data_IF_509067982233
#
_entry.id   IF_509067982233
#
_cell.length_a   1.000
_cell.length_b   1.000
_cell.length_c   1.000
_cell.angle_alpha   90.00
_cell.angle_beta   90.00
_cell.angle_gamma   90.00
#
_symmetry.space_group_name_H-M   'P 1'
#
loop_
_entity.id
_entity.type
_entity.pdbx_description
1 polymer ?
#
# COMPACT_ATOMS: atom_id res chain seq x y z
N UNK A 1 15.42 -39.03 -7.02
CA UNK A 1 15.63 -40.26 -7.27
C UNK A 1 14.78 -40.50 -6.18
N UNK A 2 14.27 -42.14 -5.68
CA UNK A 2 13.05 -42.20 -5.32
C UNK A 2 11.27 -41.81 -5.31
N UNK A 3 10.22 -42.26 -5.51
CA UNK A 3 9.45 -42.26 -5.48
C UNK A 3 8.73 -43.34 -4.64
N UNK A 4 8.17 -43.39 -3.67
CA UNK A 4 6.59 -44.30 -2.47
C UNK A 4 5.93 -43.25 -2.46
N UNK A 5 4.40 -43.50 -2.36
CA UNK A 5 4.12 -44.67 -2.97
C UNK A 5 2.25 -44.19 -3.09
N UNK A 6 1.53 -44.90 -4.02
CA UNK A 6 0.17 -44.83 -3.89
C UNK A 6 -0.35 -45.47 -3.52
N UNK A 7 -1.86 -45.54 -2.84
CA UNK A 7 -2.83 -46.60 -2.55
C UNK A 7 -3.65 -46.13 -3.17
N UNK A 8 -5.33 -46.79 -4.12
CA UNK A 8 -5.94 -46.37 -4.44
C UNK A 8 -7.21 -47.27 -3.90
N UNK A 9 -7.97 -47.56 -3.72
CA UNK A 9 -9.32 -48.11 -3.69
C UNK A 9 -10.91 -48.10 -3.87
N UNK A 10 -11.19 -48.52 -5.21
CA UNK A 10 -12.21 -48.25 -6.34
C UNK A 10 -13.35 -48.38 -5.13
N UNK A 11 -14.61 -48.74 -5.61
CA UNK A 11 -15.31 -48.19 -6.83
C UNK A 11 -16.90 -48.16 -6.76
N UNK A 12 -17.75 -47.82 -7.81
CA UNK A 12 -19.28 -47.82 -8.16
C UNK A 12 -20.12 -46.32 -7.38
N UNK A 13 -20.60 -45.62 -8.34
CA UNK A 13 -21.67 -45.82 -9.19
C UNK A 13 -22.48 -44.56 -9.56
N UNK A 14 -23.25 -44.40 -10.61
CA UNK A 14 -23.27 -44.58 -11.99
C UNK A 14 -23.91 -43.80 -12.67
N UNK A 15 -24.11 -44.15 -14.53
CA UNK A 15 -24.22 -43.06 -15.23
C UNK A 15 -26.03 -42.79 -15.24
N UNK A 16 -26.82 -41.87 -15.44
CA UNK A 16 -27.56 -41.35 -16.80
C UNK A 16 -28.41 -40.03 -16.09
N UNK A 17 -27.85 -39.31 -17.73
CA UNK A 17 -29.54 -38.12 -18.36
C UNK A 17 -29.35 -38.49 -19.38
N UNK A 18 -30.54 -38.23 -19.70
CA UNK A 18 -31.49 -37.20 -20.14
C UNK A 18 -32.92 -36.75 -20.13
N UNK A 19 -33.25 -35.72 -19.71
CA UNK A 19 -34.51 -34.98 -20.76
C UNK A 19 -35.75 -33.76 -20.01
N UNK A 20 -35.88 -32.97 -21.01
CA UNK A 20 -36.86 -32.09 -21.12
C UNK A 20 -38.21 -32.69 -21.25
N UNK A 21 -39.31 -32.12 -21.40
CA UNK A 21 -39.68 -31.20 -22.29
C UNK A 21 -40.62 -29.63 -22.03
N UNK A 22 -41.42 -29.22 -22.71
CA UNK A 22 -41.76 -27.67 -22.94
C UNK A 22 -42.83 -27.40 -22.90
N UNK A 23 -43.32 -26.39 -21.89
CA UNK A 23 -44.07 -25.50 -22.44
C UNK A 23 -45.76 -25.80 -22.46
N UNK A 24 -46.67 -24.51 -22.72
CA UNK A 24 -46.45 -23.45 -23.17
C UNK A 24 -47.58 -22.13 -22.11
N UNK A 25 -47.47 -21.04 -22.84
CA UNK A 25 -48.68 -19.92 -22.33
C UNK A 25 -48.67 -18.97 -21.66
N UNK A 26 -47.40 -17.75 -22.13
CA UNK A 26 -48.86 -16.49 -22.59
C UNK A 26 -47.90 -15.22 -22.90
N UNK A 27 -47.90 -14.79 -23.88
CA UNK A 27 -47.66 -13.43 -24.72
C UNK A 27 -48.45 -12.57 -23.89
N UNK A 28 -47.70 -11.32 -24.18
CA UNK A 28 -48.53 -10.01 -23.77
C UNK A 28 -47.56 -8.70 -23.84
N UNK A 29 -47.16 -8.24 -25.01
CA UNK A 29 -47.05 -6.79 -25.49
C UNK A 29 -46.52 -5.28 -23.83
N UNK A 30 -45.44 -5.21 -24.44
CA UNK A 30 -45.35 -3.42 -24.44
C UNK A 30 -46.02 -2.06 -24.90
N UNK A 31 -46.65 -1.43 -24.21
CA UNK A 31 -47.32 -0.03 -25.07
C UNK A 31 -46.76 1.28 -24.28
N UNK A 32 -46.78 2.00 -25.33
CA UNK A 32 -46.17 3.39 -25.04
C UNK A 32 -47.16 4.08 -24.17
N UNK A 33 -46.83 5.37 -23.40
CA UNK A 33 -47.82 5.87 -22.77
C UNK A 33 -46.71 7.54 -22.85
N UNK A 34 -47.41 8.11 -23.53
CA UNK A 34 -47.14 9.55 -23.55
C UNK A 34 -48.18 10.28 -22.87
N UNK A 35 -48.42 11.49 -22.17
CA UNK A 35 -49.21 12.61 -22.08
C UNK A 35 -49.20 14.12 -22.40
N UNK A 36 -50.76 14.46 -22.82
CA UNK A 36 -50.38 15.49 -23.71
C UNK A 36 -49.95 17.10 -23.80
N UNK A 37 -50.35 17.60 -24.71
CA UNK A 37 -50.04 18.94 -24.79
C UNK A 37 -50.92 19.90 -24.46
N UNK A 38 -50.94 21.48 -23.45
CA UNK A 38 -51.38 22.55 -23.92
C UNK A 38 -52.87 23.08 -23.50
N UNK A 39 -53.24 24.20 -23.10
CA UNK A 39 -53.49 25.55 -23.26
C UNK A 39 -54.30 26.10 -22.52
N UNK A 40 -54.41 27.37 -22.19
CA UNK A 40 -53.49 28.31 -22.92
C UNK A 40 -54.05 29.70 -22.27
N UNK A 41 -53.47 31.24 -22.58
CA UNK A 41 -54.11 32.32 -22.08
C UNK A 41 -53.67 32.88 -20.69
N UNK A 42 -53.32 34.13 -20.64
CA UNK A 42 -53.08 35.30 -21.47
C UNK A 42 -53.02 36.71 -21.02
N UNK A 43 -52.27 37.71 -21.73
CA UNK A 43 -52.77 39.22 -21.57
C UNK A 43 -52.09 39.82 -20.28
N UNK A 44 -51.59 41.24 -19.74
CA UNK A 44 -50.74 41.88 -21.16
C UNK A 44 -49.88 43.40 -20.35
N UNK A 45 -48.88 43.60 -21.62
CA UNK A 45 -48.41 44.91 -21.26
C UNK A 45 -48.07 45.77 -20.32
N UNK A 46 -47.12 46.43 -20.22
CA UNK A 46 -45.77 47.38 -21.64
C UNK A 46 -44.72 47.88 -21.27
N UNK A 47 -43.43 47.69 -21.90
CA UNK A 47 -43.00 49.19 -22.21
C UNK A 47 -42.16 49.72 -21.15
N UNK A 48 -40.81 50.01 -21.58
CA UNK A 48 -39.42 50.66 -21.89
C UNK A 48 -38.37 50.09 -21.52
N UNK A 49 -37.08 49.72 -22.53
CA UNK A 49 -36.28 50.97 -23.44
C UNK A 49 -35.23 51.17 -22.35
N UNK A 50 -33.92 50.60 -23.22
CA UNK A 50 -32.92 51.11 -22.72
C UNK A 50 -31.68 51.44 -21.74
N UNK A 51 -30.52 51.23 -21.66
CA UNK A 51 -29.15 50.74 -22.78
C UNK A 51 -27.77 50.52 -22.08
N UNK A 52 -27.28 49.53 -21.93
CA UNK A 52 -25.56 49.36 -21.79
C UNK A 52 -25.16 49.99 -21.31
N UNK A 53 -23.97 50.84 -20.30
CA UNK A 53 -22.57 50.48 -20.87
C UNK A 53 -21.82 49.54 -19.94
N UNK A 54 -20.49 49.36 -20.25
CA UNK A 54 -19.29 49.31 -20.16
C UNK A 54 -18.82 48.12 -19.18
N UNK A 55 -18.11 47.26 -19.04
CA UNK A 55 -17.07 46.19 -18.01
C UNK A 55 -15.66 47.23 -18.03
N UNK A 56 -15.64 47.22 -16.83
CA UNK A 56 -14.11 48.17 -16.66
C UNK A 56 -13.14 47.44 -15.49
N UNK A 57 -11.96 46.33 -16.57
CA UNK A 57 -11.13 45.24 -15.80
C UNK A 57 -10.34 46.50 -14.63
N UNK A 58 -10.32 45.75 -13.55
CA UNK A 58 -9.34 46.35 -12.40
C UNK A 58 -8.45 45.28 -12.02
N UNK A 59 -7.04 45.78 -12.46
CA UNK A 59 -5.86 44.87 -12.00
C UNK A 59 -5.77 44.74 -10.71
N UNK A 60 -5.83 43.60 -10.00
CA UNK A 60 -5.71 42.87 -8.84
C UNK A 60 -4.37 43.09 -8.37
N UNK A 61 -3.80 44.17 -8.01
CA UNK A 61 -2.30 44.61 -7.06
C UNK A 61 -2.73 43.68 -5.69
N UNK A 62 -1.53 42.76 -5.44
CA UNK A 62 -1.08 42.10 -4.64
C UNK A 62 -0.90 43.10 -3.13
N UNK A 63 -1.37 42.58 -2.03
CA UNK A 63 -1.61 43.08 -0.59
C UNK A 63 -0.48 42.93 -0.06
N UNK A 64 0.43 43.92 0.07
CA UNK A 64 1.68 43.67 0.77
C UNK A 64 2.04 43.08 2.67
N UNK A 65 3.04 42.64 2.69
CA UNK A 65 3.73 41.76 4.04
C UNK A 65 2.98 42.76 5.45
N UNK A 66 2.37 42.85 6.10
CA UNK A 66 2.70 43.03 7.43
C UNK A 66 1.81 42.29 8.59
N UNK A 67 3.28 41.59 8.75
CA UNK A 67 2.65 40.85 10.43
C UNK A 67 1.61 40.96 11.09
N UNK A 68 0.21 39.91 11.62
CA UNK A 68 -0.36 39.83 12.71
C UNK A 68 0.16 38.72 13.62
N UNK A 69 0.95 38.51 14.62
CA UNK A 69 1.03 37.36 15.29
C UNK A 69 -0.46 36.94 16.11
N UNK A 70 -0.65 35.84 15.73
CA UNK A 70 -1.94 35.26 16.44
C UNK A 70 -1.10 33.26 16.92
N UNK A 71 -1.48 33.19 18.11
CA UNK A 71 -1.03 31.38 18.59
C UNK A 71 -1.87 30.87 18.05
N UNK A 72 -1.74 29.29 18.39
CA UNK A 72 -2.13 28.75 17.73
C UNK A 72 -1.91 27.71 16.16
N UNK A 73 -0.87 27.25 16.42
CA UNK A 73 0.49 27.16 15.10
C UNK A 73 -0.58 25.77 14.63
N UNK A 74 -2.11 26.13 13.64
CA UNK A 74 -2.28 24.66 13.04
C UNK A 74 -1.20 23.88 11.89
N UNK A 75 -1.09 23.08 12.46
CA UNK A 75 0.17 22.33 11.68
C UNK A 75 -0.48 22.27 10.22
N UNK A 76 -0.29 22.43 9.49
CA UNK A 76 -0.98 22.55 7.82
C UNK A 76 0.02 21.03 7.12
N UNK A 77 -0.71 20.08 7.14
CA UNK A 77 0.09 18.78 6.91
C UNK A 77 -0.73 18.40 5.16
N UNK A 78 0.49 19.15 4.27
CA UNK A 78 0.27 19.14 2.88
C UNK A 78 0.64 17.98 1.93
N UNK A 79 -0.61 17.34 2.33
CA UNK A 79 -0.48 15.89 1.22
C UNK A 79 -0.47 16.68 -0.85
N UNK A 80 0.19 15.84 -1.39
CA UNK A 80 0.11 15.98 -2.93
C UNK A 80 -1.41 14.88 -3.74
N UNK A 81 -1.89 15.06 -4.49
CA UNK A 81 -2.73 14.84 -5.20
C UNK A 81 -2.44 13.69 -5.68
N UNK A 82 -0.77 13.66 -6.18
CA UNK A 82 -0.20 12.59 -6.50
C UNK A 82 -0.14 11.28 -6.10
N UNK A 83 0.50 12.05 -4.24
CA UNK A 83 0.48 10.61 -3.36
C UNK A 83 -0.84 10.04 -2.91
N UNK A 84 -1.93 11.11 -3.13
CA UNK A 84 -3.33 10.26 -2.67
C UNK A 84 -4.12 9.39 -3.83
N UNK A 85 -3.31 9.84 -5.14
CA UNK A 85 -3.70 8.87 -6.24
C UNK A 85 -2.97 7.20 -6.36
N UNK A 86 -1.64 7.68 -5.72
CA UNK A 86 -0.57 6.43 -5.45
C UNK A 86 -1.39 5.40 -4.35
N UNK A 87 -1.44 6.45 -3.37
CA UNK A 87 -1.98 5.23 -2.32
C UNK A 87 -2.94 4.54 -2.22
N UNK A 88 -4.13 5.14 -3.10
CA UNK A 88 -5.36 3.91 -3.76
C UNK A 88 -4.77 2.32 -3.56
N UNK A 89 -3.72 2.14 -4.52
CA UNK A 89 -3.42 0.91 -4.85
C UNK A 89 -3.46 0.03 -3.46
N UNK A 90 -2.16 0.65 -2.41
CA UNK A 90 -1.92 0.65 -1.59
C UNK A 90 -3.05 -0.13 -0.28
N UNK A 91 -4.13 1.37 -0.29
CA UNK A 91 -5.48 0.82 0.63
C UNK A 91 -5.98 -0.05 0.35
N UNK A 92 -6.25 -0.60 -1.31
CA UNK A 92 -7.56 -1.11 -1.60
C UNK A 92 -6.89 -2.90 -1.44
N UNK A 93 -5.28 -3.22 -1.47
CA UNK A 93 -4.51 -3.93 -0.84
C UNK A 93 -4.77 -4.10 0.82
N UNK A 94 -4.71 -3.34 1.48
CA UNK A 94 -4.63 -3.21 2.87
C UNK A 94 -5.86 -3.14 3.08
N UNK A 95 -7.64 -2.87 2.73
CA UNK A 95 -8.50 -3.39 3.15
C UNK A 95 -9.12 -4.47 2.69
N UNK A 96 -8.40 -5.43 1.91
CA UNK A 96 -8.63 -6.84 1.62
C UNK A 96 -7.81 -7.47 2.36
N UNK A 97 -6.82 -7.77 2.76
CA UNK A 97 -5.77 -8.01 3.45
C UNK A 97 -6.36 -8.29 4.43
N UNK A 98 -6.08 -6.74 5.03
CA UNK A 98 -5.92 -6.84 6.73
C UNK A 98 -7.90 -5.98 7.51
N UNK A 99 -8.66 -6.05 6.32
CA UNK A 99 -10.01 -6.11 7.66
C UNK A 99 -10.40 -7.31 7.95
N UNK A 100 -9.66 -8.58 7.69
CA UNK A 100 -10.50 -9.91 7.74
C UNK A 100 -9.92 -9.72 9.63
N UNK A 101 -8.32 -9.72 9.97
CA UNK A 101 -7.91 -9.22 11.25
C UNK A 101 -9.02 -8.03 12.23
N UNK A 102 -9.51 -7.36 11.52
CA UNK A 102 -10.04 -6.30 12.30
C UNK A 102 -11.73 -7.14 12.53
N UNK A 103 -12.25 -8.13 11.83
CA UNK A 103 -13.62 -8.19 11.66
C UNK A 103 -14.65 -7.64 10.93
N UNK A 104 -13.95 -7.48 10.04
CA UNK A 104 -14.39 -6.44 8.86
C UNK A 104 -13.96 -6.72 7.55
N UNK A 105 -15.40 -6.48 6.75
CA UNK A 105 -15.67 -6.87 5.74
C UNK A 105 -15.21 -5.58 4.63
N UNK A 106 -14.63 -6.11 3.20
CA UNK A 106 -14.13 -4.91 2.64
C UNK A 106 -15.51 -4.61 1.56
N UNK A 107 -16.74 -5.58 1.56
CA UNK A 107 -17.47 -5.54 0.56
C UNK A 107 -19.07 -4.37 1.73
N UNK A 108 -18.66 -4.40 2.91
CA UNK A 108 -19.25 -3.29 3.80
C UNK A 108 -19.05 -1.75 3.53
N UNK A 109 -20.06 -0.87 2.83
CA UNK A 109 -19.44 0.33 2.27
C UNK A 109 -19.23 1.07 3.71
N UNK A 110 -20.02 0.51 5.32
CA UNK A 110 -19.61 1.36 6.71
C UNK A 110 -18.10 1.07 6.73
N UNK A 111 -17.53 -0.04 6.45
CA UNK A 111 -16.37 -0.70 7.20
C UNK A 111 -15.36 0.23 6.50
N UNK A 112 -15.30 0.06 5.41
CA UNK A 112 -14.78 1.08 4.12
C UNK A 112 -14.64 2.31 4.64
N UNK A 113 -15.70 3.10 4.26
CA UNK A 113 -15.95 4.51 3.96
C UNK A 113 -15.35 5.61 5.66
N UNK A 114 -16.05 4.54 6.40
CA UNK A 114 -16.15 5.33 8.08
C UNK A 114 -14.25 5.57 8.34
N UNK A 115 -13.42 4.91 7.89
CA UNK A 115 -12.01 4.88 8.49
C UNK A 115 -11.53 5.49 6.96
N UNK A 116 -11.58 5.17 6.16
CA UNK A 116 -11.04 5.67 4.49
C UNK A 116 -10.45 7.25 4.91
N UNK A 117 -11.06 8.30 5.47
CA UNK A 117 -10.44 9.46 5.32
C UNK A 117 -9.02 9.99 5.78
N UNK A 118 -8.79 8.99 6.91
CA UNK A 118 -7.63 9.13 7.89
C UNK A 118 -6.69 7.82 7.38
N UNK A 119 -7.35 6.87 6.58
CA UNK A 119 -6.29 5.71 6.31
C UNK A 119 -6.19 6.22 4.86
N UNK A 120 -6.67 6.75 3.85
CA UNK A 120 -6.29 7.51 3.24
C UNK A 120 -5.12 8.74 3.28
N UNK A 121 -5.23 9.61 4.36
CA UNK A 121 -4.74 10.68 4.73
C UNK A 121 -2.96 10.26 5.35
N UNK A 122 -2.76 9.12 5.92
CA UNK A 122 -1.87 8.75 6.63
C UNK A 122 -0.96 7.45 5.66
N UNK A 123 -1.73 6.86 4.52
CA UNK A 123 -1.36 6.70 3.61
C UNK A 123 -0.44 7.00 2.50
N UNK A 124 -0.78 8.42 2.37
CA UNK A 124 -0.69 9.45 1.63
C UNK A 124 0.44 10.20 1.39
N UNK A 125 0.33 10.44 3.48
CA UNK A 125 1.53 11.32 3.89
C UNK A 125 3.09 10.49 3.92
N UNK A 126 2.58 9.33 4.37
CA UNK A 126 3.75 8.18 4.35
C UNK A 126 4.54 8.10 2.73
N UNK A 127 3.50 7.89 2.07
CA UNK A 127 4.12 7.46 0.52
C UNK A 127 4.54 9.00 -0.28
N UNK A 128 4.80 10.09 0.37
CA UNK A 128 5.11 11.36 -0.10
C UNK A 128 6.19 11.13 0.73
N UNK A 129 6.49 11.04 1.79
CA UNK A 129 7.71 11.09 2.70
C UNK A 129 8.76 9.96 1.98
N UNK A 130 8.60 8.60 1.24
CA UNK A 130 8.98 8.08 0.80
C UNK A 130 9.46 8.30 -1.01
N UNK A 131 8.95 8.85 -1.31
CA UNK A 131 9.20 9.39 -2.43
C UNK A 131 9.88 10.80 -2.39
N UNK A 132 10.02 11.37 -1.29
CA UNK A 132 10.88 12.37 -0.99
C UNK A 132 12.50 11.57 -0.83
N UNK A 133 12.38 10.50 0.11
CA UNK A 133 13.40 9.88 0.30
C UNK A 133 14.28 8.80 -0.71
N UNK A 134 12.90 8.50 -1.79
CA UNK A 134 13.66 7.93 -2.97
C UNK A 134 14.59 9.14 -4.04
N UNK A 135 13.72 9.96 -4.13
CA UNK A 135 14.38 11.00 -4.55
C UNK A 135 15.74 11.88 -5.06
N UNK A 136 16.32 12.40 -2.96
CA UNK A 136 17.23 12.72 -2.79
C UNK A 136 18.41 11.57 -2.72
N UNK A 137 18.18 9.94 -2.52
CA UNK A 137 18.83 8.44 -2.84
C UNK A 137 19.61 8.96 -4.05
N UNK A 138 18.02 8.99 -5.37
CA UNK A 138 18.66 9.01 -6.92
C UNK A 138 19.73 10.61 -7.14
N UNK A 139 19.47 11.49 -6.54
CA UNK A 139 20.43 12.71 -6.80
C UNK A 139 21.66 12.79 -6.31
N UNK A 140 21.70 12.11 -4.32
CA UNK A 140 23.01 11.99 -4.32
C UNK A 140 24.29 10.78 -5.37
N UNK A 141 23.55 9.73 -5.52
CA UNK A 141 24.11 8.62 -6.65
C UNK A 141 24.34 9.33 -7.91
N UNK A 142 23.79 10.54 -8.62
CA UNK A 142 24.15 11.62 -9.28
C UNK A 142 25.08 12.35 -9.47
N UNK A 143 25.37 13.26 -8.05
CA UNK A 143 25.97 14.16 -7.75
C UNK A 143 27.44 13.87 -6.76
N UNK A 144 27.64 12.61 -6.42
CA UNK A 144 28.76 12.17 -6.01
C UNK A 144 29.05 12.21 -4.49
N UNK A 145 27.89 13.28 -3.92
CA UNK A 145 28.28 13.99 -2.65
C UNK A 145 28.42 12.77 -2.05
N UNK A 146 29.56 11.98 -1.16
CA UNK A 146 29.47 10.64 -0.84
C UNK A 146 30.14 10.40 0.08
N UNK A 147 29.08 11.45 1.46
CA UNK A 147 29.27 11.19 2.78
C UNK A 147 28.11 11.54 3.40
N UNK A 148 27.56 10.76 3.74
CA UNK A 148 26.55 11.05 5.35
C UNK A 148 27.73 10.49 6.48
N UNK A 149 27.19 11.70 7.04
CA UNK A 149 28.58 11.76 8.28
C UNK A 149 28.27 10.67 9.57
N UNK A 150 29.07 10.11 10.06
CA UNK A 150 29.00 9.14 11.08
C UNK A 150 27.98 9.45 12.28
N UNK A 151 27.36 9.92 12.23
CA UNK A 151 26.67 10.99 13.77
C UNK A 151 25.15 10.52 13.93
N UNK A 152 24.67 9.50 13.47
CA UNK A 152 23.59 8.18 13.22
C UNK A 152 22.64 9.06 14.64
N UNK A 153 21.98 10.03 14.52
CA UNK A 153 20.97 10.22 14.94
C UNK A 153 20.65 11.84 14.56
N UNK A 154 21.58 12.48 13.99
CA UNK A 154 21.24 13.59 14.17
C UNK A 154 21.13 14.28 12.47
N UNK A 155 21.93 13.87 11.36
CA UNK A 155 21.96 14.18 9.95
C UNK A 155 21.07 13.49 8.92
N UNK A 156 19.99 12.79 9.37
CA UNK A 156 18.52 12.38 8.77
C UNK A 156 17.46 13.48 8.86
N UNK A 157 17.40 14.23 10.64
CA UNK A 157 16.80 15.03 10.35
C UNK A 157 16.85 15.97 10.29
N UNK A 158 18.73 16.58 9.50
CA UNK A 158 18.80 17.71 8.61
C UNK A 158 18.74 17.53 7.16
N UNK A 159 19.10 16.78 6.55
CA UNK A 159 18.29 16.39 4.94
C UNK A 159 17.06 16.86 5.06
N UNK A 160 16.57 16.46 5.66
CA UNK A 160 14.72 16.98 5.89
C UNK A 160 14.24 18.22 6.77
N UNK A 161 15.38 18.62 7.20
CA UNK A 161 15.60 19.71 8.26
C UNK A 161 14.59 20.24 9.67
N UNK A 162 13.93 18.89 9.52
CA UNK A 162 12.86 19.04 10.70
C UNK A 162 12.35 17.01 10.86
N UNK A 163 12.08 16.20 11.73
CA UNK A 163 11.46 15.41 12.09
C UNK A 163 10.24 15.18 10.70
N UNK A 164 10.42 14.14 10.11
CA UNK A 164 9.25 14.01 8.88
C UNK A 164 7.66 13.89 9.53
N UNK A 165 8.00 13.17 10.36
CA UNK A 165 6.44 12.87 10.58
C UNK A 165 5.80 13.62 11.91
N UNK A 166 6.43 14.58 11.97
CA UNK A 166 5.84 16.14 13.25
C UNK A 166 4.57 16.05 12.53
N UNK A 167 4.02 16.32 11.44
CA UNK A 167 3.02 16.54 10.91
C UNK A 167 1.82 15.46 11.38
N UNK A 168 2.50 14.24 11.05
CA UNK A 168 1.51 12.82 11.36
C UNK A 168 0.94 12.96 12.53
N UNK A 169 1.98 13.20 13.54
CA UNK A 169 1.56 12.93 14.83
C UNK A 169 1.00 13.89 15.84
N UNK A 170 0.65 14.97 15.42
CA UNK A 170 -0.06 16.24 15.43
C UNK A 170 -1.74 15.96 15.13
N UNK A 171 -1.49 14.99 14.02
CA UNK A 171 -2.89 14.64 13.35
C UNK A 171 -3.42 13.23 13.92
N UNK A 172 -2.48 12.28 14.32
CA UNK A 172 -2.86 10.74 15.32
C UNK A 172 -3.15 11.48 16.70
N UNK A 173 -2.21 12.27 17.27
CA UNK A 173 -2.70 13.02 18.75
C UNK A 173 -4.01 13.85 18.99
N UNK A 174 -4.39 14.73 17.67
CA UNK A 174 -5.46 15.59 17.78
C UNK A 174 -6.76 14.41 18.00
N UNK A 175 -6.80 12.81 17.11
CA UNK A 175 -7.63 12.04 17.01
C UNK A 175 -7.52 10.87 18.14
N UNK A 176 -6.76 10.83 19.22
CA UNK A 176 -6.46 9.94 20.47
C UNK A 176 -6.23 9.09 19.86
N UNK A 177 -5.11 8.81 18.65
CA UNK A 177 -4.69 8.03 17.83
C UNK A 177 -2.83 7.25 17.87
N UNK A 178 -2.45 8.58 18.58
CA UNK A 178 -0.86 8.38 18.86
C UNK A 178 -0.30 7.49 20.10
N UNK A 179 -0.62 5.97 19.59
CA UNK A 179 0.06 5.16 20.67
C UNK A 179 1.58 4.99 20.55
N UNK A 180 2.28 4.53 22.05
CA UNK A 180 3.67 4.35 21.80
C UNK A 180 3.95 3.19 20.43
N UNK A 181 2.58 2.36 19.83
CA UNK A 181 3.20 1.61 19.55
C UNK A 181 3.33 2.21 17.73
N UNK A 182 2.46 3.06 17.96
CA UNK A 182 2.73 3.47 16.19
C UNK A 182 3.83 4.56 16.38
N UNK A 183 4.20 5.08 17.62
CA UNK A 183 5.63 6.13 17.44
C UNK A 183 6.66 5.31 17.04
N UNK A 184 6.51 3.86 18.15
CA UNK A 184 7.81 2.80 17.92
C UNK A 184 7.71 2.42 16.49
N UNK A 185 6.62 2.39 15.78
CA UNK A 185 6.60 2.22 14.26
C UNK A 185 7.20 3.27 12.66
N UNK A 186 6.70 4.34 13.64
CA UNK A 186 7.38 5.66 13.03
C UNK A 186 8.56 5.89 13.05
N UNK A 187 9.45 5.40 13.78
CA UNK A 187 10.70 5.23 14.55
C UNK A 187 11.27 4.10 13.67
N UNK A 188 10.58 3.05 13.31
CA UNK A 188 11.09 1.90 12.43
C UNK A 188 11.31 2.60 10.63
N UNK A 189 10.26 3.22 10.61
CA UNK A 189 10.77 3.68 9.05
C UNK A 189 11.65 4.60 8.92
N UNK A 190 12.10 5.81 9.98
CA UNK A 190 13.29 6.62 10.01
C UNK A 190 14.77 5.45 9.73
N UNK A 191 14.23 4.45 10.46
CA UNK A 191 15.25 3.34 10.70
C UNK A 191 15.62 2.79 9.30
N UNK A 192 14.33 2.49 8.58
CA UNK A 192 14.19 1.97 7.83
C UNK A 192 15.03 2.82 6.63
N UNK A 193 14.78 3.59 6.39
CA UNK A 193 15.29 4.83 5.55
C UNK A 193 16.32 5.22 5.53
N UNK A 194 16.83 5.46 7.15
CA UNK A 194 18.52 5.43 6.48
C UNK A 194 19.43 4.38 6.38
N UNK A 195 18.76 3.17 6.66
CA UNK A 195 19.54 1.75 6.52
C UNK A 195 19.61 1.78 5.38
N UNK A 196 18.56 2.35 4.02
CA UNK A 196 18.18 2.16 2.40
C UNK A 196 19.47 3.42 1.84
N UNK A 197 19.45 4.24 2.60
CA UNK A 197 20.38 5.51 2.90
C UNK A 197 22.14 4.68 2.63
N UNK A 198 22.22 4.05 3.77
CA UNK A 198 23.51 3.82 3.90
C UNK A 198 24.23 2.38 3.05
N UNK A 199 23.14 1.27 2.91
CA UNK A 199 22.86 0.49 2.06
C UNK A 199 23.17 0.57 0.72
N UNK A 200 22.22 1.56 -0.14
CA UNK A 200 22.85 1.92 -1.32
C UNK A 200 24.01 2.94 -1.98
N UNK A 201 24.51 4.40 -0.78
CA UNK A 201 25.25 4.94 -0.68
C UNK A 201 26.83 3.42 -0.45
N UNK A 202 26.93 2.78 -0.01
CA UNK A 202 27.93 1.69 0.42
C UNK A 202 27.97 1.10 -1.38
N UNK A 203 26.98 0.56 -1.79
CA UNK A 203 26.77 -0.49 -2.81
C UNK A 203 27.50 0.59 -4.28
N UNK A 204 27.22 1.45 -4.33
CA UNK A 204 27.53 3.04 -5.29
C UNK A 204 29.00 2.96 -5.10
N UNK A 205 29.20 3.28 -3.95
CA UNK A 205 30.75 3.77 -3.48
C UNK A 205 31.88 2.35 -3.59
N UNK A 206 31.27 1.09 -3.74
CA UNK A 206 31.98 -0.09 -3.47
C UNK A 206 32.52 -0.24 -2.28
N UNK A 207 31.69 -0.10 -1.13
CA UNK A 207 32.55 0.06 0.44
C UNK A 207 31.63 -1.91 0.55
N UNK A 208 32.15 -1.96 1.82
CA UNK A 208 31.54 -3.04 2.95
C UNK A 208 30.14 -2.96 3.18
N UNK A 209 29.37 -4.04 2.83
CA UNK A 209 27.88 -3.70 3.25
C UNK A 209 27.66 -5.20 4.21
N UNK A 210 27.23 -4.87 5.47
CA UNK A 210 26.81 -6.20 6.55
C UNK A 210 25.77 -7.03 6.10
N UNK A 211 25.51 -8.06 5.84
CA UNK A 211 24.00 -9.03 5.99
C UNK A 211 23.10 -8.68 7.06
N UNK A 212 23.74 -8.34 7.80
CA UNK A 212 22.48 -7.82 9.01
C UNK A 212 21.60 -6.69 8.79
N UNK A 213 22.53 -5.41 8.62
CA UNK A 213 21.90 -4.30 8.32
C UNK A 213 21.23 -4.40 7.23
N UNK A 214 21.42 -5.50 5.75
CA UNK A 214 20.14 -5.60 5.10
C UNK A 214 19.31 -6.58 5.33
N UNK A 215 19.10 -7.34 6.19
CA UNK A 215 17.97 -7.94 6.99
C UNK A 215 17.16 -7.55 7.49
N UNK A 216 17.80 -6.93 8.37
CA UNK A 216 17.30 -5.68 9.42
C UNK A 216 16.23 -4.58 8.64
N UNK A 217 16.99 -3.62 7.15
CA UNK A 217 16.43 -2.45 6.27
C UNK A 217 15.03 -4.04 5.79
N UNK A 218 15.29 -5.26 4.90
CA UNK A 218 14.25 -5.34 5.03
C UNK A 218 12.94 -6.15 5.78
N UNK A 219 13.13 -6.30 6.89
CA UNK A 219 12.02 -5.91 7.75
C UNK A 219 10.89 -5.07 8.49
N UNK A 220 11.77 -3.77 8.02
CA UNK A 220 11.61 -2.29 8.32
C UNK A 220 10.77 -2.11 7.55
N UNK A 221 11.46 -2.33 6.20
CA UNK A 221 10.18 -2.15 5.25
C UNK A 221 9.11 -1.70 5.25
N UNK A 222 7.60 -2.42 5.23
CA UNK A 222 6.43 -2.28 5.27
C UNK A 222 6.11 -1.79 6.56
N UNK A 223 6.90 -1.17 7.52
CA UNK A 223 5.85 -0.16 8.33
C UNK A 223 5.04 0.77 7.97
N UNK A 224 4.75 1.13 6.74
CA UNK A 224 3.44 2.00 6.46
C UNK A 224 2.13 0.51 6.94
N UNK A 225 2.02 -0.04 6.27
CA UNK A 225 0.90 -1.26 6.89
C UNK A 225 0.69 -2.01 8.22
N UNK A 226 1.98 -1.75 8.94
CA UNK A 226 2.07 -1.45 10.73
C UNK A 226 1.63 -0.52 11.11
N UNK A 227 1.67 0.46 10.28
CA UNK A 227 1.03 2.13 11.39
C UNK A 227 -0.43 1.66 10.70
N UNK A 228 -0.82 1.46 9.65
CA UNK A 228 -2.15 1.10 8.88
C UNK A 228 -3.10 0.07 9.73
N UNK A 229 -2.54 -1.11 10.31
CA UNK A 229 -3.11 -1.86 10.78
C UNK A 229 -3.27 -1.72 12.54
N UNK A 230 -1.92 -0.37 13.24
CA UNK A 230 -2.24 0.10 14.37
C UNK A 230 -3.43 0.73 14.52
N UNK A 231 -3.66 1.60 13.50
CA UNK A 231 -4.50 2.97 13.24
C UNK A 231 -6.17 1.66 13.66
N UNK A 232 -5.81 1.10 12.59
CA UNK A 232 -7.52 -0.05 12.80
C UNK A 232 -8.20 -0.33 14.22
N UNK A 233 -7.03 -1.04 14.77
CA UNK A 233 -7.31 -0.93 16.05
C UNK A 233 -7.63 0.17 17.27
N UNK A 234 -6.59 0.84 17.09
CA UNK A 234 -7.75 1.80 17.69
C UNK A 234 -8.84 2.80 17.32
N UNK A 235 -9.05 3.03 15.59
CA UNK A 235 -10.28 3.00 15.16
C UNK A 235 -11.41 2.69 15.95
N UNK A 236 -11.09 1.45 15.86
CA UNK A 236 -12.13 0.40 16.55
C UNK A 236 -12.28 0.36 18.43
N UNK A 237 -11.46 1.01 18.72
CA UNK A 237 -11.09 0.98 19.85
C UNK A 237 -11.27 -0.63 20.75
N UNK A 238 -9.82 -1.56 20.27
CA UNK A 238 -9.74 -2.96 20.48
C UNK A 238 -8.47 -2.99 20.53
N UNK A 239 -8.08 -3.69 21.67
CA UNK A 239 -6.66 -4.26 21.92
C UNK A 239 -5.80 -4.60 21.00
N UNK A 240 -4.85 -4.08 20.62
CA UNK A 240 -3.73 -4.99 19.66
C UNK A 240 -3.53 -6.89 20.07
N UNK A 241 -3.76 -7.48 18.63
CA UNK A 241 -3.19 -9.01 19.05
C UNK A 241 -2.23 -9.01 18.35
N UNK A 242 -1.20 -9.50 19.40
CA UNK A 242 0.03 -9.62 19.14
C UNK A 242 0.68 -11.08 17.95
N UNK A 243 -0.45 -11.76 18.29
CA UNK A 243 0.19 -12.76 17.45
C UNK A 243 -0.77 -12.74 15.87
N UNK A 244 -1.80 -12.02 15.35
CA UNK A 244 -1.57 -11.39 14.13
C UNK A 244 -0.64 -10.23 13.88
N UNK A 245 -0.22 -9.53 14.50
CA UNK A 245 1.16 -8.98 14.09
C UNK A 245 2.41 -9.81 14.12
N UNK A 246 2.65 -10.78 15.07
CA UNK A 246 3.74 -11.69 14.32
C UNK A 246 3.46 -12.56 13.01
N UNK A 247 2.21 -12.90 13.09
CA UNK A 247 1.83 -13.48 11.98
C UNK A 247 2.08 -12.69 10.52
N UNK A 248 1.76 -11.65 10.30
CA UNK A 248 1.54 -10.38 9.40
C UNK A 248 3.15 -10.02 9.13
N UNK A 249 3.97 -9.92 10.21
CA UNK A 249 4.77 -8.97 10.27
C UNK A 249 6.21 -10.28 9.14
N UNK A 250 5.65 -11.38 9.35
CA UNK A 250 6.35 -12.70 8.67
C UNK A 250 5.66 -12.45 6.74
N UNK A 251 4.54 -12.55 6.97
CA UNK A 251 4.28 -12.59 5.58
C UNK A 251 4.09 -11.09 4.59
N UNK A 252 4.74 -9.73 5.67
CA UNK A 252 4.82 -8.86 5.03
C UNK A 252 6.55 -8.77 4.37
N UNK A 253 7.47 -9.59 5.56
CA UNK A 253 8.61 -10.39 4.56
C UNK A 253 8.56 -10.84 3.85
N UNK A 254 7.69 -12.03 3.21
CA UNK A 254 7.72 -12.71 2.13
C UNK A 254 7.34 -11.87 1.33
N UNK A 255 6.23 -10.93 1.36
CA UNK A 255 5.94 -9.93 0.30
C UNK A 255 6.79 -9.19 -0.38
N UNK A 256 7.56 -8.31 0.64
CA UNK A 256 8.77 -7.43 0.02
C UNK A 256 9.95 -8.12 -0.79
N UNK A 257 10.48 -9.39 -0.36
CA UNK A 257 10.89 -10.41 -0.92
C UNK A 257 10.41 -10.70 -2.22
N UNK A 258 9.72 -10.81 -2.31
CA UNK A 258 8.61 -11.22 -4.11
C UNK A 258 8.55 -9.89 -4.83
N UNK A 259 7.96 -8.90 -4.35
CA UNK A 259 8.18 -7.47 -4.92
C UNK A 259 9.47 -7.46 -5.76
N UNK A 260 10.22 -7.16 -4.54
CA UNK A 260 11.89 -6.71 -4.87
C UNK A 260 12.44 -8.06 -6.00
N UNK A 261 12.23 -8.68 -5.71
CA UNK A 261 12.66 -10.18 -6.79
C UNK A 261 11.60 -9.75 -8.25
N UNK A 262 10.53 -9.20 -8.38
CA UNK A 262 10.07 -8.60 -9.51
C UNK A 262 10.53 -7.36 -10.24
N UNK A 263 10.47 -6.43 -9.32
CA UNK A 263 10.91 -5.24 -9.78
C UNK A 263 12.46 -4.91 -9.72
N UNK A 264 13.23 -6.11 -9.95
CA UNK A 264 14.77 -6.03 -9.50
C UNK A 264 15.47 -4.97 -10.87
N UNK A 265 15.07 -5.30 -11.85
CA UNK A 265 15.44 -4.04 -12.84
C UNK A 265 15.11 -2.58 -13.01
N UNK A 266 13.58 -2.42 -12.24
CA UNK A 266 13.44 -0.67 -11.68
C UNK A 266 14.28 -0.59 -10.51
N UNK A 267 14.02 -1.15 -9.64
CA UNK A 267 14.80 -0.69 -8.10
C UNK A 267 16.63 -0.23 -8.69
N UNK A 268 17.01 -1.37 -9.05
CA UNK A 268 18.24 -1.17 -9.58
C UNK A 268 18.53 0.49 -10.60
N UNK A 269 17.29 0.21 -11.84
CA UNK A 269 17.63 1.57 -12.02
C UNK A 269 17.01 3.05 -11.63
N UNK A 270 16.59 3.34 -10.51
CA UNK A 270 16.54 4.03 -9.22
C UNK A 270 17.78 4.48 -8.48
N UNK A 271 18.57 3.42 -7.87
CA UNK A 271 19.21 3.42 -6.74
C UNK A 271 18.92 3.05 -5.45
N UNK A 272 17.41 2.24 -5.91
CA UNK A 272 16.83 1.70 -4.54
C UNK A 272 17.01 0.60 -3.76
N UNK A 273 16.79 0.10 -2.55
CA UNK A 273 17.03 -1.22 -1.84
C UNK A 273 16.40 -2.08 -2.52
N UNK A 274 16.81 -3.37 -2.93
CA UNK A 274 16.26 -4.54 -3.27
C UNK A 274 17.22 -5.40 -2.77
N UNK A 275 16.23 -6.62 -1.96
CA UNK A 275 17.28 -7.69 -1.47
C UNK A 275 18.36 -8.81 -2.28
N UNK A 276 17.61 -8.63 -3.75
CA UNK A 276 18.41 -9.60 -4.69
C UNK A 276 19.87 -8.96 -5.11
N UNK A 277 19.78 -7.79 -5.35
CA UNK A 277 20.63 -6.97 -5.54
C UNK A 277 21.86 -6.80 -3.89
N UNK A 278 21.20 -6.48 -2.97
CA UNK A 278 22.43 -6.75 -1.76
C UNK A 278 22.83 -7.80 -1.68
N UNK A 279 22.20 -9.23 -1.73
CA UNK A 279 22.30 -10.14 -1.80
C UNK A 279 23.67 -10.70 -3.07
N UNK A 280 23.17 -10.28 -3.97
CA UNK A 280 24.39 -10.62 -4.97
C UNK A 280 25.53 -9.35 -4.52
N UNK A 281 25.66 -8.21 -4.48
CA UNK A 281 26.62 -7.70 -3.67
C UNK A 281 27.66 -7.87 -2.71
N UNK A 282 26.91 -8.73 -1.90
CA UNK A 282 28.02 -9.47 -0.35
C UNK A 282 27.84 -11.05 -0.37
N UNK A 283 27.47 -11.71 -1.23
CA UNK A 283 27.72 -13.29 -1.85
C UNK A 283 27.96 -13.96 -3.06
N UNK A 284 28.41 -12.52 -4.22
CA UNK A 284 28.42 -13.06 -5.68
C UNK A 284 27.25 -13.56 -6.08
N UNK A 285 27.14 -14.08 -7.79
CA UNK A 285 26.50 -14.41 -8.23
C UNK A 285 26.38 -15.93 -8.33
N UNK A 286 27.62 -16.77 -7.43
CA UNK A 286 27.09 -17.99 -7.11
C UNK A 286 26.92 -18.51 -6.07
N UNK A 287 26.80 -17.57 -5.11
CA UNK A 287 25.88 -17.90 -3.86
C UNK A 287 25.05 -17.33 -3.55
N UNK A 288 24.44 -16.17 -3.79
CA UNK A 288 23.76 -15.18 -3.24
C UNK A 288 22.68 -15.62 -3.57
N UNK A 289 21.86 -16.20 -4.93
CA UNK A 289 20.74 -17.30 -4.99
C UNK A 289 20.48 -18.61 -3.79
N UNK A 290 21.36 -19.24 -3.92
CA UNK A 290 21.18 -20.18 -2.57
C UNK A 290 21.11 -19.60 -1.25
N UNK A 291 21.99 -18.44 -0.95
CA UNK A 291 21.93 -17.94 0.45
C UNK A 291 20.60 -16.87 0.54
N UNK A 292 20.00 -16.19 -0.70
CA UNK A 292 18.45 -16.37 -0.31
C UNK A 292 17.01 -16.86 -0.87
N UNK A 293 17.60 -18.48 -1.20
CA UNK A 293 16.63 -19.38 -1.20
C UNK A 293 16.31 -20.04 0.59
N UNK A 294 17.60 -20.30 1.00
CA UNK A 294 17.80 -20.12 2.46
C UNK A 294 17.21 -19.40 3.49
N UNK A 295 17.30 -18.16 3.14
CA UNK A 295 16.81 -16.95 3.83
C UNK A 295 15.30 -16.76 3.14
N UNK A 296 14.16 -16.97 2.51
CA UNK A 296 12.94 -17.36 1.71
C UNK A 296 12.29 -18.57 2.69
N UNK A 297 13.18 -19.70 2.24
CA UNK A 297 12.61 -21.19 3.17
C UNK A 297 12.40 -20.59 4.57
N UNK A 298 13.39 -20.68 4.94
CA UNK A 298 13.27 -20.18 6.62
C UNK A 298 12.36 -19.08 7.36
N UNK A 299 11.70 -18.21 6.45
CA UNK A 299 10.93 -17.33 6.60
C UNK A 299 9.40 -18.18 5.98
N UNK A 300 9.21 -19.15 4.70
CA UNK A 300 8.15 -19.75 4.74
C UNK A 300 7.76 -20.85 6.03
N UNK A 301 8.96 -21.42 6.05
CA UNK A 301 8.59 -22.28 7.84
C UNK A 301 7.87 -21.87 8.59
N UNK A 302 8.51 -20.51 8.89
CA UNK A 302 7.94 -19.95 10.18
C UNK A 302 6.53 -19.12 9.83
N UNK A 303 6.95 -19.14 8.61
CA UNK A 303 5.31 -18.14 7.91
C UNK A 303 4.07 -19.55 8.27
N UNK A 304 4.54 -20.65 7.82
CA UNK A 304 3.61 -21.89 8.04
C UNK A 304 3.37 -22.13 9.36
N UNK A 305 4.32 -22.18 10.47
CA UNK A 305 4.29 -22.30 11.50
C UNK A 305 2.47 -21.45 11.83
N UNK A 306 3.42 -20.17 12.01
CA UNK A 306 1.97 -18.90 12.67
C UNK A 306 0.85 -18.84 11.65
N UNK A 307 0.86 -19.55 10.97
CA UNK A 307 -0.46 -19.68 9.46
C UNK A 307 -0.85 -20.52 10.56
N UNK A 308 -0.35 -22.20 11.23
CA UNK A 308 -1.25 -22.88 11.92
C UNK A 308 -1.76 -22.76 13.15
N UNK A 309 -1.41 -22.00 13.74
CA UNK A 309 -1.80 -20.72 15.01
C UNK A 309 -3.25 -19.92 14.81
N UNK A 310 -3.04 -19.22 13.38
CA UNK A 310 -4.30 -18.49 13.46
C UNK A 310 -5.59 -19.08 14.18
N UNK A 311 -6.67 -18.39 14.13
CA UNK A 311 -8.21 -18.88 14.50
C UNK A 311 -8.40 -19.32 13.20
N UNK A 312 -9.02 -20.57 12.77
CA UNK A 312 -9.31 -21.34 11.89
C UNK A 312 -9.94 -20.48 10.82
N UNK A 313 -11.30 -19.41 10.96
CA UNK A 313 -11.51 -19.22 10.16
C UNK A 313 -11.15 -18.16 9.47
N UNK A 314 -10.16 -17.22 10.45
CA UNK A 314 -9.08 -16.72 9.32
C UNK A 314 -8.00 -17.08 8.84
N UNK A 315 -7.44 -18.10 9.12
CA UNK A 315 -6.64 -18.75 8.37
C UNK A 315 -7.64 -19.37 6.51
N UNK A 316 -8.92 -19.81 7.19
CA UNK A 316 -9.78 -20.58 5.44
C UNK A 316 -9.81 -18.69 5.18
N UNK A 317 -10.24 -17.89 5.03
CA UNK A 317 -10.01 -16.05 4.72
C UNK A 317 -8.60 -15.83 4.16
N UNK A 318 -8.11 -15.99 4.72
CA UNK A 318 -6.57 -15.45 4.34
C UNK A 318 -6.11 -15.94 3.23
N UNK A 319 -5.46 -17.77 3.25
CA UNK A 319 -5.62 -18.69 2.32
C UNK A 319 -6.20 -17.93 0.88
N UNK A 320 -7.58 -18.15 1.20
CA UNK A 320 -8.54 -17.76 0.10
C UNK A 320 -8.19 -16.25 -0.66
N UNK A 321 -7.57 -15.49 0.42
CA UNK A 321 -7.20 -14.15 -0.06
C UNK A 321 -5.88 -14.14 -0.82
N UNK A 322 -4.74 -14.67 -0.33
CA UNK A 322 -3.60 -15.00 -0.88
C UNK A 322 -4.20 -15.82 -2.23
N UNK A 323 -4.83 -17.04 -2.39
CA UNK A 323 -5.33 -17.50 -4.29
C UNK A 323 -5.85 -16.12 -4.63
N UNK A 324 -6.51 -15.18 -4.43
CA UNK A 324 -7.22 -13.89 -5.28
C UNK A 324 -5.79 -12.84 -5.65
N UNK A 325 -4.99 -12.79 -4.55
CA UNK A 325 -3.52 -12.18 -5.05
C UNK A 325 -3.03 -12.28 -5.96
N UNK A 326 -2.81 -13.52 -5.98
CA UNK A 326 -2.15 -14.31 -7.25
C UNK A 326 -2.73 -14.41 -8.18
N UNK A 327 -3.95 -14.63 -8.07
CA UNK A 327 -5.05 -14.35 -9.82
C UNK A 327 -4.76 -13.15 -10.19
N UNK A 328 -5.02 -12.31 -9.26
CA UNK A 328 -5.26 -10.47 -10.04
C UNK A 328 -3.26 -10.31 -10.43
N UNK A 329 -2.82 -10.38 -9.60
CA UNK A 329 -1.17 -10.48 -10.32
C UNK A 329 -0.86 -10.97 -11.39
N UNK A 330 -1.13 -11.86 -11.83
CA UNK A 330 -1.47 -12.87 -13.18
C UNK A 330 -1.91 -12.16 -14.27
N UNK A 331 -3.42 -11.62 -14.19
CA UNK A 331 -3.78 -10.76 -14.83
C UNK A 331 -3.67 -9.37 -14.95
N UNK A 332 -2.85 -8.64 -13.90
CA UNK A 332 -2.23 -7.52 -14.33
C UNK A 332 -1.20 -7.14 -14.86
N UNK A 333 0.07 -8.05 -15.00
CA UNK A 333 0.64 -8.67 -16.05
C UNK A 333 0.89 -9.20 -16.92
N UNK A 334 -0.52 -9.23 -17.67
CA UNK A 334 -0.89 -9.12 -19.19
C UNK A 334 -1.39 -7.57 -19.61
N UNK A 335 -1.42 -6.32 -18.57
CA UNK A 335 -1.60 -5.10 -19.45
C UNK A 335 -0.69 -4.25 -18.21
N UNK A 336 0.52 -3.76 -19.19
CA UNK A 336 1.15 -2.89 -18.48
C UNK A 336 0.35 -1.45 -18.16
N UNK A 337 0.09 -1.30 -16.68
CA UNK A 337 -0.68 0.00 -16.40
C UNK A 337 1.04 0.31 -15.39
N UNK A 338 1.50 1.71 -15.35
CA UNK A 338 2.20 2.42 -14.03
C UNK A 338 1.73 2.57 -12.59
N UNK A 339 2.03 1.85 -12.03
CA UNK A 339 1.23 1.92 -10.52
C UNK A 339 1.28 0.62 -9.90
N UNK A 340 2.40 0.60 -8.99
CA UNK A 340 2.90 -0.58 -8.24
C UNK A 340 1.83 -0.77 -7.11
N UNK A 341 1.38 -2.27 -7.67
CA UNK A 341 0.59 -2.79 -6.65
C UNK A 341 1.04 -3.89 -5.97
N UNK A 342 1.37 -3.99 -4.73
CA UNK A 342 1.91 -4.77 -3.68
C UNK A 342 0.96 -6.16 -3.71
N UNK A 343 0.92 -7.09 -4.68
CA UNK A 343 0.20 -8.08 -5.38
C UNK A 343 1.16 -9.44 -5.74
N UNK A 344 2.01 -9.74 -5.06
CA UNK A 344 2.34 -11.12 -5.44
C UNK A 344 2.91 -12.05 -4.13
N UNK A 345 2.23 -12.68 -2.91
CA UNK A 345 1.91 -13.55 -2.53
C UNK A 345 3.09 -14.66 -3.13
N UNK A 346 3.85 -15.10 -2.84
CA UNK A 346 5.34 -16.50 -3.45
C UNK A 346 3.81 -17.55 -2.84
N UNK A 347 3.91 -19.04 -3.24
CA UNK A 347 3.12 -20.00 -3.11
C UNK A 347 4.05 -20.85 -3.14
N UNK A 348 4.34 -22.33 -2.17
CA UNK A 348 5.93 -23.00 -2.00
C UNK A 348 6.23 -23.88 -3.52
N UNK A 349 5.58 -23.73 -4.62
CA UNK A 349 5.62 -24.48 -5.94
C UNK A 349 6.32 -23.34 -6.81
N UNK A 350 6.19 -22.02 -6.93
CA UNK A 350 6.63 -20.70 -7.51
C UNK A 350 7.87 -20.08 -8.01
N UNK A 351 8.63 -20.98 -7.02
CA UNK A 351 10.25 -20.04 -7.07
C UNK A 351 11.35 -21.00 -7.54
N UNK A 352 10.90 -22.00 -8.13
CA UNK A 352 12.32 -22.52 -8.53
C UNK A 352 12.14 -23.20 -9.70
N UNK A 353 13.03 -23.55 -10.94
CA UNK A 353 12.73 -24.01 -12.54
C UNK A 353 12.58 -24.98 -12.69
#
# INVERSE_FOLDING_TARGET
MWSVGTCNSEAAGSRSVPNSPRSPGDELKIEDVTPPKSNRKGHRRSKNSEMSPFVREKTLTTPDHRSASYEGGVVNCLISFKSMERARSTLEDFCRSYFMFHNMDVHNPIHVFRYLPLLVFVESYIYQLDEQNEDQLCFSALTGDSKPSCEVSSEFASGLGKDPFAGLRVVLQEHDLLTKRIEDELMNGLHYWHLEHILCTAISAKEEVKADDVVEALRLKSFDYRVLNLLMYGLRNEPVNEAHFEFLSISELLVEMADDLYDYEADIGKNSFNVLRMFLYIFGPSEAPTMLADFIGRSEDKYQILLTELEPHLQVQYNKRCEEAVKEGVYKGSHRCEGQAKTRMPTANTLLP
#
